data_IF_974631625432
#
_entry.id   IF_974631625432
#
_cell.length_a   1.000
_cell.length_b   1.000
_cell.length_c   1.000
_cell.angle_alpha   90.00
_cell.angle_beta   90.00
_cell.angle_gamma   90.00
#
_symmetry.space_group_name_H-M   'P 1'
#
loop_
_entity.id
_entity.type
_entity.pdbx_description
1 polymer ?
#
# COMPACT_ATOMS: atom_id res chain seq x y z
N UNK A 1 -55.85 -26.37 -45.25
CA UNK A 1 -55.63 -25.42 -44.43
C UNK A 1 -53.73 -25.36 -43.36
N UNK A 2 -53.34 -24.77 -44.27
CA UNK A 2 -51.49 -24.87 -44.41
C UNK A 2 -51.27 -23.84 -42.87
N UNK A 3 -50.25 -24.77 -42.34
CA UNK A 3 -49.60 -24.39 -41.41
C UNK A 3 -48.42 -24.09 -42.09
N UNK A 4 -47.70 -22.33 -41.75
CA UNK A 4 -46.94 -21.79 -42.06
C UNK A 4 -46.15 -21.03 -40.85
N UNK A 5 -44.76 -21.06 -40.33
CA UNK A 5 -43.92 -21.68 -39.36
C UNK A 5 -43.34 -20.59 -38.21
N UNK A 6 -43.38 -20.72 -37.31
CA UNK A 6 -43.70 -19.71 -36.02
C UNK A 6 -42.18 -19.96 -35.59
N UNK A 7 -41.37 -21.09 -36.01
CA UNK A 7 -40.19 -21.11 -35.08
C UNK A 7 -38.75 -19.93 -36.01
N UNK A 8 -38.65 -20.69 -37.18
CA UNK A 8 -37.70 -19.12 -37.97
C UNK A 8 -37.49 -17.66 -37.93
N UNK A 9 -38.99 -17.33 -37.31
CA UNK A 9 -38.61 -15.79 -36.93
C UNK A 9 -38.43 -15.63 -35.37
N UNK A 10 -37.59 -16.78 -34.95
CA UNK A 10 -37.57 -16.73 -33.45
C UNK A 10 -35.89 -16.71 -33.25
N UNK A 11 -35.66 -17.81 -34.35
CA UNK A 11 -33.91 -18.23 -34.79
C UNK A 11 -32.93 -16.61 -35.25
N UNK A 12 -34.32 -15.99 -36.36
CA UNK A 12 -33.33 -14.84 -37.07
C UNK A 12 -33.35 -14.16 -35.68
N UNK A 13 -34.35 -13.51 -34.80
CA UNK A 13 -34.09 -12.93 -33.62
C UNK A 13 -32.86 -12.90 -32.88
N UNK A 14 -32.59 -14.39 -32.84
CA UNK A 14 -31.62 -14.31 -31.89
C UNK A 14 -30.46 -14.22 -32.33
N UNK A 15 -30.15 -14.77 -33.55
CA UNK A 15 -28.87 -14.19 -34.28
C UNK A 15 -28.49 -12.79 -34.87
N UNK A 16 -29.73 -11.96 -34.53
CA UNK A 16 -29.52 -10.11 -34.79
C UNK A 16 -28.95 -9.79 -33.53
N UNK A 17 -29.81 -10.28 -32.24
CA UNK A 17 -28.82 -10.13 -31.30
C UNK A 17 -27.96 -10.09 -30.90
N UNK A 18 -27.25 -11.12 -31.21
CA UNK A 18 -25.55 -11.50 -31.39
C UNK A 18 -24.81 -10.56 -31.96
N UNK A 19 -25.39 -10.14 -33.01
CA UNK A 19 -24.61 -9.03 -33.81
C UNK A 19 -24.56 -7.45 -33.45
N UNK A 20 -25.48 -7.04 -32.01
CA UNK A 20 -25.62 -5.59 -31.58
C UNK A 20 -24.47 -5.89 -30.64
N UNK A 21 -23.98 -6.80 -30.21
CA UNK A 21 -22.73 -7.20 -29.29
C UNK A 21 -21.04 -6.67 -29.54
N UNK A 22 -21.11 -6.77 -31.09
CA UNK A 22 -19.73 -6.86 -32.07
C UNK A 22 -19.02 -5.66 -32.34
N UNK A 23 -19.73 -4.45 -31.35
CA UNK A 23 -19.42 -2.95 -32.16
C UNK A 23 -18.30 -2.20 -30.72
N UNK A 24 -17.63 -3.48 -30.25
CA UNK A 24 -15.84 -2.96 -29.58
C UNK A 24 -15.37 -1.73 -30.59
N UNK A 25 -15.93 -0.31 -30.39
CA UNK A 25 -15.05 0.41 -31.17
C UNK A 25 -13.86 0.81 -30.58
N UNK A 26 -12.56 0.22 -31.18
CA UNK A 26 -11.46 0.30 -30.21
C UNK A 26 -10.30 0.49 -31.79
N UNK A 27 -10.51 1.38 -32.42
CA UNK A 27 -9.16 1.57 -33.42
C UNK A 27 -9.27 2.79 -33.78
N UNK A 28 -8.53 3.56 -32.62
CA UNK A 28 -7.60 4.86 -33.13
C UNK A 28 -6.21 4.58 -33.76
N UNK A 29 -5.84 5.26 -34.56
CA UNK A 29 -4.60 4.54 -35.26
C UNK A 29 -3.62 4.43 -34.21
N UNK A 30 -2.16 3.90 -33.86
CA UNK A 30 -1.10 3.16 -33.44
C UNK A 30 -0.87 4.64 -32.84
N UNK A 31 -0.13 5.19 -31.68
CA UNK A 31 0.93 6.20 -31.69
C UNK A 31 2.20 5.16 -31.22
N UNK A 32 2.87 6.33 -32.16
CA UNK A 32 4.14 5.09 -32.86
C UNK A 32 5.25 4.69 -31.64
N UNK A 33 4.82 5.37 -30.77
CA UNK A 33 5.91 5.23 -29.80
C UNK A 33 5.64 4.26 -28.27
N UNK A 34 4.69 3.78 -28.42
CA UNK A 34 4.39 2.67 -27.06
C UNK A 34 4.51 1.03 -26.70
N UNK A 35 5.15 0.33 -26.71
CA UNK A 35 5.09 -0.91 -26.87
C UNK A 35 5.37 -1.52 -25.52
N UNK A 36 4.19 -2.01 -24.64
CA UNK A 36 4.75 -2.93 -23.51
C UNK A 36 4.88 -4.06 -23.52
N UNK A 37 5.50 -5.21 -22.87
CA UNK A 37 5.25 -6.47 -22.86
C UNK A 37 4.28 -6.92 -21.43
N UNK A 38 3.55 -8.09 -21.42
CA UNK A 38 3.08 -8.21 -20.27
C UNK A 38 2.26 -9.56 -20.53
N UNK A 39 1.88 -10.60 -19.77
CA UNK A 39 1.76 -11.79 -19.97
C UNK A 39 0.22 -11.95 -19.72
N UNK A 40 0.00 -12.58 -21.04
CA UNK A 40 -1.92 -12.83 -20.52
C UNK A 40 -2.54 -14.50 -20.00
N UNK A 41 -2.68 -14.42 -18.54
CA UNK A 41 -3.21 -15.12 -18.46
C UNK A 41 -4.73 -15.02 -17.87
N UNK A 42 -5.52 -16.04 -19.28
CA UNK A 42 -6.62 -16.33 -19.00
C UNK A 42 -7.86 -15.06 -19.38
N UNK A 43 -7.27 -14.05 -20.11
CA UNK A 43 -7.86 -12.42 -20.15
C UNK A 43 -7.26 -11.49 -19.15
N UNK A 44 -6.18 -12.14 -17.80
CA UNK A 44 -6.09 -10.81 -17.27
C UNK A 44 -4.28 -10.60 -17.56
N UNK A 45 -4.14 -9.28 -17.82
CA UNK A 45 -2.67 -8.49 -18.21
C UNK A 45 -1.92 -8.27 -17.09
N UNK A 46 -0.64 -8.95 -16.85
CA UNK A 46 0.00 -9.14 -15.71
C UNK A 46 1.07 -8.11 -16.09
N UNK A 47 1.39 -6.90 -15.34
CA UNK A 47 2.57 -6.14 -15.86
C UNK A 47 3.09 -6.19 -13.84
N UNK A 48 4.81 -6.98 -14.29
CA UNK A 48 5.37 -6.35 -13.52
C UNK A 48 6.38 -5.23 -13.69
N UNK A 49 6.88 -4.78 -12.31
CA UNK A 49 8.15 -3.48 -12.32
C UNK A 49 8.85 -3.28 -13.19
N UNK A 50 10.10 -5.49 -13.58
CA UNK A 50 10.84 -5.07 -14.04
C UNK A 50 10.47 -5.48 -15.61
N UNK A 51 9.28 -5.40 -16.21
CA UNK A 51 9.20 -5.77 -17.32
C UNK A 51 8.75 -3.85 -18.13
N UNK A 52 8.33 -3.14 -16.90
CA UNK A 52 7.83 -1.58 -17.50
C UNK A 52 8.36 -0.80 -16.20
N UNK A 53 9.55 -0.42 -15.62
CA UNK A 53 9.84 0.35 -14.57
C UNK A 53 9.11 1.74 -14.59
N UNK A 54 8.76 2.07 -15.65
CA UNK A 54 8.42 3.67 -16.09
C UNK A 54 7.17 3.68 -16.06
N UNK A 55 6.38 2.92 -15.46
CA UNK A 55 4.75 2.93 -14.90
C UNK A 55 4.76 3.59 -14.02
N UNK A 56 5.72 3.17 -12.75
CA UNK A 56 5.85 3.25 -11.41
C UNK A 56 6.38 4.24 -11.26
N UNK A 57 7.08 5.07 -12.29
CA UNK A 57 7.74 6.37 -11.38
C UNK A 57 7.26 7.23 -11.22
N UNK A 58 6.22 7.37 -11.51
CA UNK A 58 4.88 8.77 -11.13
C UNK A 58 4.26 8.40 -9.77
N UNK A 59 4.49 6.98 -9.36
CA UNK A 59 3.77 6.43 -7.85
C UNK A 59 4.48 7.61 -6.60
N UNK A 60 3.56 8.69 -6.10
CA UNK A 60 4.04 9.02 -5.29
C UNK A 60 4.31 8.17 -4.12
N UNK A 61 5.11 9.09 -2.88
CA UNK A 61 5.73 7.98 -2.46
C UNK A 61 6.22 6.83 -2.10
N UNK A 62 7.02 6.54 -3.37
CA UNK A 62 7.40 4.87 -3.75
C UNK A 62 7.96 4.35 -2.74
N UNK A 63 8.50 5.17 -1.33
CA UNK A 63 9.27 4.12 -0.61
C UNK A 63 7.88 3.29 0.03
N UNK A 64 7.04 3.86 0.01
CA UNK A 64 5.70 3.46 0.53
C UNK A 64 4.38 2.78 0.18
N UNK A 65 4.95 1.66 -1.32
CA UNK A 65 4.08 0.80 -1.92
C UNK A 65 3.07 0.01 -1.08
N UNK A 66 2.09 -0.20 -1.39
CA UNK A 66 1.40 -1.25 -0.44
C UNK A 66 2.33 -2.64 -0.30
N UNK A 67 2.53 -3.27 0.80
CA UNK A 67 2.40 -4.35 0.96
C UNK A 67 4.25 -4.75 1.05
N UNK A 68 4.61 -3.33 1.17
CA UNK A 68 6.25 -3.06 1.68
C UNK A 68 6.44 -3.77 3.05
N UNK A 69 7.49 -4.33 3.12
CA UNK A 69 8.18 -4.52 4.70
C UNK A 69 8.91 -3.60 5.34
N UNK A 70 8.34 -2.75 6.06
CA UNK A 70 9.11 -1.75 6.77
C UNK A 70 9.88 -1.64 8.16
N UNK A 71 10.96 -1.61 8.73
CA UNK A 71 11.99 -1.86 9.83
C UNK A 71 12.11 -0.32 10.30
N UNK A 72 12.17 0.24 11.59
CA UNK A 72 12.03 1.50 12.16
C UNK A 72 12.91 1.04 13.48
N UNK A 73 14.45 2.03 13.61
CA UNK A 73 15.29 1.95 14.26
C UNK A 73 15.28 3.10 14.86
N UNK A 74 15.10 3.52 16.54
CA UNK A 74 15.31 4.41 17.30
C UNK A 74 16.77 4.77 16.77
N UNK A 75 16.85 6.42 16.53
CA UNK A 75 18.05 6.49 16.54
C UNK A 75 18.69 7.01 18.31
N UNK A 76 17.94 7.48 19.02
CA UNK A 76 18.26 7.76 20.41
C UNK A 76 18.38 6.19 21.26
N UNK A 77 18.27 5.25 21.29
CA UNK A 77 17.97 3.88 21.58
C UNK A 77 19.18 3.29 20.79
N UNK A 78 19.19 3.13 19.57
CA UNK A 78 19.66 2.26 18.78
C UNK A 78 19.15 0.93 18.35
N UNK A 79 17.93 0.92 18.92
CA UNK A 79 17.12 -0.47 18.70
C UNK A 79 15.83 -0.52 18.02
N UNK A 80 15.42 -1.52 17.29
CA UNK A 80 14.39 -1.62 16.60
C UNK A 80 12.93 -1.48 17.09
N UNK A 81 12.35 -0.96 16.79
CA UNK A 81 10.80 -1.32 17.04
C UNK A 81 10.24 -2.82 16.66
N UNK A 82 9.74 -3.20 17.85
CA UNK A 82 9.10 -4.80 17.43
C UNK A 82 7.66 -5.14 18.30
N UNK A 83 6.91 -5.90 17.54
CA UNK A 83 5.52 -6.45 18.07
C UNK A 83 6.07 -7.05 19.39
N UNK A 84 5.61 -7.15 19.94
CA UNK A 84 5.94 -8.23 21.30
C UNK A 84 5.00 -9.30 20.89
N UNK A 85 5.53 -10.76 21.36
CA UNK A 85 4.78 -11.99 20.65
C UNK A 85 4.83 -11.94 19.65
N UNK A 86 5.33 -11.12 18.54
CA UNK A 86 4.84 -10.76 17.17
C UNK A 86 3.06 -10.14 17.01
N UNK A 87 2.40 -9.64 17.84
CA UNK A 87 1.30 -8.81 17.90
C UNK A 87 0.76 -9.54 19.45
N UNK A 88 -0.21 -9.12 19.18
CA UNK A 88 -1.25 -9.12 20.68
C UNK A 88 -1.38 -8.16 21.91
N UNK A 89 -0.16 -7.29 21.54
CA UNK A 89 0.11 -6.68 22.79
C UNK A 89 1.05 -5.22 22.23
N UNK A 90 2.23 -4.53 23.12
CA UNK A 90 2.89 -3.53 23.41
C UNK A 90 3.51 -3.63 22.09
N UNK A 91 4.08 -2.27 21.59
CA UNK A 91 5.47 -2.13 20.47
C UNK A 91 6.15 -1.95 21.46
N UNK A 92 7.16 -2.53 21.40
CA UNK A 92 8.91 -2.30 21.88
C UNK A 92 9.93 -1.57 21.45
N UNK A 93 10.73 -1.60 21.85
CA UNK A 93 11.89 -0.41 21.46
C UNK A 93 13.45 -1.59 21.76
N UNK A 94 13.22 -2.78 22.16
CA UNK A 94 14.13 -3.59 22.69
C UNK A 94 15.03 -4.44 21.79
N UNK A 95 15.29 -4.69 20.57
CA UNK A 95 15.96 -5.72 19.69
C UNK A 95 17.24 -4.57 18.79
N UNK A 96 18.21 -5.64 19.18
CA UNK A 96 19.46 -4.93 18.09
C UNK A 96 19.45 -5.03 16.91
N UNK A 97 18.62 -6.33 16.47
CA UNK A 97 18.43 -6.93 14.96
C UNK A 97 17.24 -7.30 14.25
N UNK A 98 16.94 -6.67 13.65
CA UNK A 98 15.61 -7.22 12.94
C UNK A 98 15.35 -8.10 12.71
N UNK A 99 14.05 -8.56 12.41
CA UNK A 99 13.55 -9.94 11.34
C UNK A 99 11.92 -9.96 11.47
N UNK A 100 11.38 -11.24 11.54
CA UNK A 100 9.92 -10.64 11.64
C UNK A 100 8.92 -10.12 12.39
N UNK A 101 9.31 -9.98 13.36
CA UNK A 101 8.56 -9.14 14.62
C UNK A 101 8.81 -7.97 14.50
N UNK A 102 10.08 -7.49 14.00
CA UNK A 102 10.57 -5.86 14.18
C UNK A 102 10.07 -5.22 12.44
N UNK A 103 9.06 -6.31 11.45
CA UNK A 103 9.29 -6.05 10.06
C UNK A 103 7.39 -6.11 10.23
N UNK A 104 6.87 -4.49 10.02
CA UNK A 104 5.98 -4.09 9.61
C UNK A 104 5.60 -3.87 8.18
N UNK A 105 4.10 -4.57 7.78
CA UNK A 105 3.82 -5.10 6.37
C UNK A 105 2.69 -3.39 6.41
N UNK A 106 3.04 -2.88 5.35
CA UNK A 106 2.38 -1.63 5.10
C UNK A 106 1.19 -1.80 4.45
N UNK A 107 0.41 -1.32 5.17
CA UNK A 107 -0.92 -1.26 3.84
C UNK A 107 -1.42 0.26 3.49
N UNK A 108 -0.97 0.88 1.99
CA UNK A 108 -1.50 1.94 1.53
C UNK A 108 -2.96 2.69 1.71
N UNK A 109 -3.47 3.48 2.22
CA UNK A 109 -4.82 3.56 2.44
C UNK A 109 -5.00 5.21 1.19
N UNK A 110 -4.09 5.73 1.34
CA UNK A 110 -3.80 7.22 0.05
C UNK A 110 -2.66 7.68 0.26
N UNK A 111 -2.06 8.33 -0.15
CA UNK A 111 -0.64 8.99 -0.54
C UNK A 111 -0.09 9.21 0.31
N UNK A 112 -0.75 9.71 2.07
CA UNK A 112 0.32 9.89 2.81
C UNK A 112 -0.10 8.59 4.39
N UNK A 113 -1.11 8.23 4.53
CA UNK A 113 -1.88 7.53 5.72
C UNK A 113 -1.85 6.16 4.93
N UNK A 114 -1.45 5.77 5.76
CA UNK A 114 -1.50 3.91 6.30
C UNK A 114 -1.47 3.27 7.48
N UNK A 115 -1.43 1.49 7.25
CA UNK A 115 -1.93 0.97 8.48
C UNK A 115 -0.76 0.19 7.88
N UNK A 116 -0.28 -0.56 9.54
CA UNK A 116 1.00 -1.22 9.94
C UNK A 116 0.52 -2.71 9.81
N UNK A 117 0.98 -3.39 9.50
CA UNK A 117 0.13 -5.26 10.14
C UNK A 117 1.85 -5.80 10.31
N UNK A 118 1.59 -6.67 11.40
CA UNK A 118 2.67 -6.83 12.54
C UNK A 118 2.76 -8.17 12.17
N UNK A 119 3.92 -8.76 12.77
CA UNK A 119 3.99 -10.79 12.00
C UNK A 119 2.32 -11.62 12.21
N UNK A 120 1.74 -11.54 13.33
CA UNK A 120 0.61 -11.91 13.79
C UNK A 120 -0.46 -11.59 13.21
N UNK A 121 -0.46 -10.51 12.27
CA UNK A 121 -1.50 -10.13 10.97
C UNK A 121 -2.44 -9.18 11.94
N UNK A 122 -1.84 -8.94 13.04
CA UNK A 122 -2.24 -7.71 13.54
C UNK A 122 -2.00 -6.26 13.14
N UNK A 123 -2.82 -5.14 13.22
CA UNK A 123 -2.31 -3.77 13.50
C UNK A 123 -2.08 -2.97 14.14
N UNK A 124 -1.13 -2.26 13.91
CA UNK A 124 -0.43 -1.38 15.20
C UNK A 124 -1.79 0.02 15.29
N UNK A 125 -1.77 0.79 15.97
CA UNK A 125 -2.74 1.44 16.67
C UNK A 125 -2.37 2.29 17.71
N UNK A 126 -3.31 2.93 18.70
CA UNK A 126 -3.53 3.86 19.71
C UNK A 126 -4.10 2.76 20.17
N UNK A 127 -3.14 2.54 22.23
CA UNK A 127 -4.54 2.00 22.95
C UNK A 127 -5.38 2.96 23.58
N UNK A 128 -6.60 2.82 22.38
CA UNK A 128 -7.80 3.12 22.93
C UNK A 128 -8.34 2.95 24.07
N UNK A 129 -8.50 1.88 24.47
CA UNK A 129 -8.89 1.18 25.84
C UNK A 129 -7.90 1.75 27.19
N UNK A 130 -7.43 2.51 26.86
CA UNK A 130 -6.03 2.63 27.64
C UNK A 130 -5.72 3.97 27.84
N UNK A 131 -4.68 4.91 27.55
CA UNK A 131 -4.37 6.09 27.89
C UNK A 131 -4.79 6.99 26.91
N UNK A 132 -4.49 6.01 25.59
CA UNK A 132 -4.67 6.80 24.54
C UNK A 132 -3.53 7.23 23.91
N UNK A 133 -2.54 7.11 24.04
CA UNK A 133 -1.34 7.15 23.41
C UNK A 133 -0.03 5.71 23.31
N UNK A 134 -0.83 5.15 24.38
CA UNK A 134 0.29 3.96 23.80
C UNK A 134 0.11 3.07 22.66
N UNK A 135 1.39 3.02 22.40
CA UNK A 135 1.49 1.73 20.83
C UNK A 135 1.51 0.66 20.90
N UNK A 136 0.32 -0.31 20.29
CA UNK A 136 0.00 -1.28 20.49
C UNK A 136 -0.46 -2.36 19.28
N UNK A 137 -0.26 -3.55 19.15
CA UNK A 137 -0.72 -4.39 17.90
C UNK A 137 -2.20 -5.28 17.92
N UNK A 138 -3.09 -4.94 18.46
CA UNK A 138 -3.94 -5.66 19.20
C UNK A 138 -5.09 -6.10 18.35
N UNK A 139 -4.98 -5.25 17.18
CA UNK A 139 -6.42 -5.40 16.51
C UNK A 139 -6.41 -6.52 15.22
N UNK A 140 -6.97 -7.30 15.29
CA UNK A 140 -6.81 -8.46 14.29
C UNK A 140 -7.69 -8.41 13.15
N UNK A 141 -9.03 -7.32 13.34
CA UNK A 141 -10.03 -7.31 12.36
C UNK A 141 -9.70 -6.44 11.02
N UNK A 142 -11.04 -5.40 11.18
CA UNK A 142 -10.65 -4.39 10.60
C UNK A 142 -10.27 -3.30 11.03
N UNK A 143 -8.98 -2.82 10.89
CA UNK A 143 -8.39 -1.89 11.37
C UNK A 143 -9.33 0.03 11.00
N UNK A 144 -9.29 0.84 12.18
CA UNK A 144 -9.60 2.32 11.90
C UNK A 144 -8.96 3.26 11.63
N UNK A 145 -9.69 4.20 12.53
CA UNK A 145 -9.02 5.56 12.46
C UNK A 145 -7.70 5.87 13.71
N UNK A 146 -7.48 4.85 14.61
CA UNK A 146 -6.74 4.54 15.43
C UNK A 146 -5.41 3.40 14.76
N UNK A 147 -5.50 2.43 13.69
CA UNK A 147 -4.55 2.01 13.41
C UNK A 147 -3.97 2.77 12.18
N UNK A 148 -4.51 4.19 12.03
CA UNK A 148 -4.20 4.78 10.60
C UNK A 148 -3.15 5.80 10.63
N UNK A 149 -2.09 5.41 10.32
CA UNK A 149 -0.24 7.17 11.05
C UNK A 149 -0.14 7.23 9.25
N UNK A 150 0.20 8.22 9.43
CA UNK A 150 1.19 9.39 8.55
C UNK A 150 2.70 8.86 8.38
N UNK A 151 3.40 8.88 7.49
CA UNK A 151 4.73 9.02 7.74
C UNK A 151 5.44 9.78 7.02
N UNK A 152 6.32 10.53 7.90
CA UNK A 152 7.00 11.60 7.40
C UNK A 152 8.49 11.83 7.05
N UNK A 153 8.72 11.78 5.70
CA UNK A 153 10.23 12.60 5.84
C UNK A 153 10.96 13.36 5.93
N UNK A 154 12.30 13.16 6.48
CA UNK A 154 13.17 14.22 6.23
C UNK A 154 13.39 14.37 4.89
N UNK A 155 13.20 15.76 4.69
CA UNK A 155 13.67 15.93 3.27
C UNK A 155 14.89 16.40 3.22
N UNK A 156 15.73 16.76 4.41
CA UNK A 156 17.54 16.62 4.55
C UNK A 156 17.86 15.66 4.54
N UNK A 157 17.76 14.61 4.53
CA UNK A 157 18.27 13.17 4.87
C UNK A 157 17.42 11.24 4.66
N UNK A 158 17.62 11.45 3.36
CA UNK A 158 17.05 10.31 2.81
C UNK A 158 16.86 9.11 3.68
N UNK A 159 16.87 8.41 5.02
CA UNK A 159 16.39 7.82 5.98
C UNK A 159 15.70 7.97 6.90
N UNK A 160 15.58 8.95 7.07
CA UNK A 160 15.04 9.43 8.67
C UNK A 160 13.38 9.62 8.15
N UNK A 161 12.52 9.14 9.38
CA UNK A 161 11.57 9.23 9.35
C UNK A 161 10.86 9.71 10.72
N UNK A 162 9.72 10.62 11.27
CA UNK A 162 8.67 10.34 12.26
C UNK A 162 6.97 9.84 11.61
N UNK A 163 6.98 9.06 13.05
CA UNK A 163 5.73 8.05 12.45
C UNK A 163 4.27 9.38 13.44
N UNK A 164 3.38 9.86 12.48
CA UNK A 164 2.53 10.98 13.11
C UNK A 164 1.39 9.98 13.14
N UNK A 165 0.50 9.70 14.66
CA UNK A 165 -0.22 8.88 15.13
C UNK A 165 -1.66 9.63 14.69
N UNK A 166 -2.98 8.98 14.93
CA UNK A 166 -4.40 9.58 14.54
C UNK A 166 -5.42 10.71 15.31
N UNK A 167 -3.91 10.77 16.53
CA UNK A 167 -4.29 11.77 17.69
C UNK A 167 -3.33 12.79 17.41
N UNK A 168 -2.90 13.04 16.15
CA UNK A 168 -2.49 14.14 15.95
C UNK A 168 -0.68 14.81 16.52
N UNK A 169 -0.64 13.86 17.37
CA UNK A 169 1.15 13.57 17.78
C UNK A 169 2.14 12.53 17.15
N UNK A 170 3.11 12.45 17.34
CA UNK A 170 4.58 11.82 16.90
C UNK A 170 4.60 10.27 17.53
N UNK A 171 4.83 9.31 17.02
CA UNK A 171 5.55 8.47 18.31
C UNK A 171 6.73 8.88 18.64
N UNK A 172 7.26 8.42 19.87
CA UNK A 172 8.79 8.32 20.50
C UNK A 172 8.84 7.52 21.73
N UNK A 173 10.26 6.84 21.56
CA UNK A 173 10.57 5.96 22.73
C UNK A 173 10.97 6.35 23.77
N UNK A 174 9.77 6.10 24.55
CA UNK A 174 10.20 6.48 26.23
C UNK A 174 10.74 5.99 26.99
N UNK A 175 10.92 4.41 26.52
CA UNK A 175 12.15 3.16 27.00
C UNK A 175 11.72 2.17 26.22
N UNK A 176 12.91 1.23 26.40
CA UNK A 176 12.77 -0.13 25.53
C UNK A 176 11.66 -0.55 25.59
N UNK A 177 10.92 -0.72 26.30
CA UNK A 177 9.92 -0.91 26.42
C UNK A 177 8.13 -0.52 26.47
N UNK A 178 8.49 0.81 26.05
CA UNK A 178 7.34 1.98 26.25
C UNK A 178 7.62 2.80 24.96
N UNK A 179 6.72 2.65 23.64
CA UNK A 179 6.41 3.48 22.81
C UNK A 179 5.15 4.48 22.83
N UNK A 180 5.25 5.84 23.13
CA UNK A 180 3.91 6.52 22.61
C UNK A 180 4.03 7.50 21.73
N UNK A 181 2.20 8.02 21.34
CA UNK A 181 2.66 8.90 20.45
C UNK A 181 1.89 10.13 20.68
N UNK A 182 3.20 10.86 21.77
CA UNK A 182 2.44 12.45 22.49
C UNK A 182 3.96 13.20 22.22
N UNK A 183 4.79 13.19 21.10
CA UNK A 183 5.61 13.91 20.96
C UNK A 183 4.71 14.50 19.93
N UNK A 184 5.23 16.33 20.19
CA UNK A 184 4.94 17.67 19.45
C UNK A 184 5.74 17.14 17.82
N UNK A 185 7.12 16.56 17.76
CA UNK A 185 8.22 16.60 16.51
C UNK A 185 8.23 18.07 15.73
N UNK A 186 8.41 18.64 17.27
CA UNK A 186 9.24 20.21 16.83
C UNK A 186 10.74 20.11 17.17
N UNK A 187 11.27 18.68 17.52
CA UNK A 187 12.69 18.59 17.77
C UNK A 187 13.67 18.35 16.58
N UNK A 188 14.81 18.13 16.93
CA UNK A 188 15.67 18.29 15.35
C UNK A 188 15.32 16.66 15.37
N UNK A 189 16.16 16.53 13.70
CA UNK A 189 16.25 15.30 13.49
C UNK A 189 17.24 14.20 13.54
N UNK A 190 18.35 14.72 14.75
CA UNK A 190 19.03 14.41 14.84
C UNK A 190 19.13 13.03 16.07
N UNK A 191 20.09 12.86 16.40
CA UNK A 191 20.10 11.09 17.36
C UNK A 191 19.29 11.44 18.83
N UNK A 192 19.41 12.61 18.97
CA UNK A 192 18.91 12.57 20.30
C UNK A 192 17.47 12.88 20.72
N UNK A 193 16.29 12.93 19.13
CA UNK A 193 15.10 12.92 19.39
C UNK A 193 14.63 11.67 19.22
N UNK A 194 13.97 11.37 20.31
CA UNK A 194 13.29 10.02 20.54
C UNK A 194 11.81 9.82 19.57
N UNK A 195 11.90 10.77 18.59
CA UNK A 195 10.45 10.67 18.36
C UNK A 195 11.18 10.35 16.35
N UNK A 196 12.12 10.48 16.22
CA UNK A 196 12.91 10.05 14.71
C UNK A 196 13.51 8.51 14.74
N UNK A 197 12.94 8.22 13.47
CA UNK A 197 13.09 6.89 13.50
C UNK A 197 14.47 6.42 11.94
N UNK A 198 15.28 5.72 11.78
CA UNK A 198 16.17 5.99 10.77
C UNK A 198 15.21 4.48 10.16
N UNK A 199 14.26 3.94 8.44
CA UNK A 199 13.40 3.48 7.78
C UNK A 199 14.60 2.77 7.38
N UNK A 200 14.44 1.42 7.14
CA UNK A 200 14.90 0.21 6.51
C UNK A 200 13.90 -0.81 5.70
N UNK A 201 13.41 -0.47 4.30
CA UNK A 201 12.68 -0.98 3.44
C UNK A 201 13.72 -2.68 3.48
N UNK A 202 12.54 -3.64 3.45
CA UNK A 202 12.96 -5.26 3.46
C UNK A 202 12.70 -6.36 2.35
N UNK A 203 11.59 -5.30 1.39
CA UNK A 203 10.86 -5.30 0.60
C UNK A 203 9.76 -5.03 -0.16
N UNK A 204 10.01 -4.73 -1.22
CA UNK A 204 8.91 -3.80 -2.07
C UNK A 204 7.92 -4.56 -3.01
N UNK A 205 7.17 -4.33 -2.77
CA UNK A 205 6.21 -5.36 -4.07
C UNK A 205 6.32 -4.82 -5.41
N UNK A 206 6.23 -5.12 -6.30
CA UNK A 206 6.38 -4.59 -7.89
C UNK A 206 5.48 -5.17 -9.14
N UNK A 207 4.51 -5.17 -8.31
CA UNK A 207 3.12 -5.60 -9.28
C UNK A 207 2.50 -4.46 -9.38
N UNK A 208 1.37 -5.12 -10.84
CA UNK A 208 0.22 -4.06 -11.23
C UNK A 208 -0.53 -3.31 -9.89
N UNK A 209 -0.59 -4.07 -9.29
CA UNK A 209 -2.05 -3.38 -7.84
C UNK A 209 -0.98 -1.83 -7.31
N UNK A 210 0.17 -1.96 -7.52
CA UNK A 210 1.07 -0.92 -6.81
C UNK A 210 0.75 0.32 -7.75
N UNK A 211 0.31 0.14 -9.18
CA UNK A 211 0.10 0.96 -10.50
C UNK A 211 -1.50 1.72 -9.52
N UNK A 212 -2.77 0.46 -9.89
CA UNK A 212 -3.78 0.75 -9.07
C UNK A 212 -4.22 1.52 -7.77
N UNK A 213 -3.29 0.87 -6.83
CA UNK A 213 -3.40 1.99 -5.25
C UNK A 213 -2.52 2.85 -5.49
N UNK A 214 -1.36 3.46 -5.84
CA UNK A 214 -0.35 4.20 -5.75
C UNK A 214 -0.93 4.79 -6.59
N UNK A 215 -1.40 4.88 -7.58
CA UNK A 215 -2.10 6.02 -8.12
C UNK A 215 -3.32 6.78 -8.05
N UNK A 216 -4.13 5.94 -7.65
CA UNK A 216 -5.69 5.95 -7.10
C UNK A 216 -6.29 5.66 -8.20
N UNK A 217 -7.53 5.65 -7.86
CA UNK A 217 -9.21 5.23 -9.11
C UNK A 217 -8.70 6.34 -10.38
N UNK A 218 -8.37 7.98 -9.99
CA UNK A 218 -8.15 8.88 -11.52
C UNK A 218 -7.43 8.53 -12.79
N UNK A 219 -6.09 8.45 -11.78
CA UNK A 219 -4.52 8.45 -12.62
C UNK A 219 -4.46 7.27 -12.70
N UNK A 220 -4.60 5.96 -12.28
CA UNK A 220 -3.86 4.93 -12.95
C UNK A 220 -4.73 4.40 -14.04
N UNK A 221 -6.18 4.50 -13.79
CA UNK A 221 -7.21 4.13 -15.35
C UNK A 221 -5.82 4.91 -16.76
N UNK A 222 -5.43 5.98 -16.58
CA UNK A 222 -4.79 6.82 -17.40
C UNK A 222 -3.50 5.98 -18.02
N UNK A 223 -2.85 5.73 -16.69
CA UNK A 223 -1.59 5.36 -16.99
C UNK A 223 -1.74 3.74 -17.51
N UNK A 224 -2.96 2.86 -16.79
CA UNK A 224 -2.90 1.78 -17.55
C UNK A 224 -3.51 1.78 -19.09
N UNK A 225 -4.38 2.82 -19.38
CA UNK A 225 -5.55 2.77 -20.71
C UNK A 225 -3.68 2.89 -21.93
N UNK A 226 -3.17 3.64 -21.81
CA UNK A 226 -1.90 3.90 -22.60
C UNK A 226 -1.19 2.66 -23.26
N UNK A 227 -1.96 1.34 -22.73
CA UNK A 227 -1.21 -0.20 -22.84
C UNK A 227 -1.70 -1.21 -23.51
N UNK A 228 -2.37 -1.19 -23.98
CA UNK A 228 -3.84 -2.36 -24.34
C UNK A 228 -4.59 -1.63 -25.84
N UNK A 229 -3.36 -2.18 -27.01
CA UNK A 229 -3.66 -2.70 -28.44
C UNK A 229 -3.31 -4.50 -28.21
N UNK A 230 -4.39 -5.22 -28.29
CA UNK A 230 -4.10 -6.49 -29.21
C UNK A 230 -3.92 -6.57 -30.01
N UNK A 231 -2.57 -6.62 -30.46
CA UNK A 231 -1.99 -7.24 -31.93
C UNK A 231 -2.93 -8.85 -32.31
#
# INVERSE_FOLDING_TARGET
MAIYPKTKHLLCICILLCYTFLLSHGRAPPSPNLNVRAVNLGGWLVTEGWIKPSLFDGIPNKNFLDGTGLQFKSVTVGKYLCAETGGGTIIVTNRTAASGWETFRLWRINEKTFQMRVFNKQFVGLDTRGNGIDVVAVVAGTPGVSETFEIVWNSGDSGRVRIKAPNGFFLQVKTEELVTADSKGDGSWGDDDPSVFILTNVGSPQGEFQVTNGYGPLKAPQVMRVSLIFS
#
